data_IF_150531448520
#
_entry.id   IF_150531448520
#
_cell.length_a   1.000
_cell.length_b   1.000
_cell.length_c   1.000
_cell.angle_alpha   90.00
_cell.angle_beta   90.00
_cell.angle_gamma   90.00
#
_symmetry.space_group_name_H-M   'P 1'
#
loop_
_entity.id
_entity.type
_entity.pdbx_description
1 polymer ?
#
# COMPACT_ATOMS: atom_id res chain seq x y z
N UNK A 1 14.05 19.96 2.84
CA UNK A 1 12.87 19.01 3.38
C UNK A 1 11.67 19.42 4.14
N UNK A 2 10.66 19.02 4.34
CA UNK A 2 9.39 19.61 5.00
C UNK A 2 9.13 18.80 5.74
N UNK A 3 8.10 19.08 6.81
CA UNK A 3 7.61 18.13 8.20
C UNK A 3 6.42 18.85 8.28
N UNK A 4 5.28 18.17 7.62
CA UNK A 4 3.80 18.14 7.77
C UNK A 4 2.76 17.02 8.84
N UNK A 5 1.84 17.77 9.27
CA UNK A 5 1.29 16.69 9.87
C UNK A 5 -0.12 16.02 9.04
N UNK A 6 -0.52 15.05 9.12
CA UNK A 6 -1.57 14.44 8.52
C UNK A 6 -2.62 14.76 8.89
N UNK A 7 -3.56 15.49 8.44
CA UNK A 7 -5.23 15.78 9.03
C UNK A 7 -5.82 15.08 8.69
N UNK A 8 -5.58 14.25 7.57
CA UNK A 8 -6.67 13.02 7.30
C UNK A 8 -6.46 12.80 5.77
N UNK A 9 -7.01 11.38 5.95
CA UNK A 9 -7.16 11.01 4.25
C UNK A 9 -8.12 10.82 3.44
N UNK A 10 -8.45 10.56 2.45
CA UNK A 10 -10.06 10.30 1.26
C UNK A 10 -9.22 9.01 0.39
N UNK A 11 -10.54 8.19 0.29
CA UNK A 11 -10.24 7.23 -0.39
C UNK A 11 -11.41 7.10 -1.37
N UNK A 12 -11.93 6.59 -2.50
CA UNK A 12 -13.04 5.99 -2.82
C UNK A 12 -13.67 5.31 -2.24
N UNK A 13 -14.88 4.79 -2.24
CA UNK A 13 -15.38 3.47 -1.60
C UNK A 13 -15.06 2.47 -2.44
N UNK A 14 -14.88 2.03 -3.82
CA UNK A 14 -14.51 1.27 -4.84
C UNK A 14 -13.47 0.74 -4.71
N UNK A 15 -12.18 1.53 -3.97
CA UNK A 15 -10.63 0.65 -3.25
C UNK A 15 -10.39 0.71 -1.90
N UNK A 16 -11.74 0.63 -0.86
CA UNK A 16 -12.00 0.19 0.33
C UNK A 16 -11.60 -1.05 0.14
N UNK A 17 -11.24 -2.24 1.38
CA UNK A 17 -11.58 -3.20 1.94
C UNK A 17 -12.91 -3.52 2.48
N UNK A 18 -13.47 -4.73 2.93
CA UNK A 18 -14.45 -5.31 3.84
C UNK A 18 -14.26 -4.44 4.94
N UNK A 19 -13.35 -3.48 5.48
CA UNK A 19 -13.21 -3.43 6.95
C UNK A 19 -12.75 -1.94 6.97
N UNK A 20 -13.01 -1.09 5.58
CA UNK A 20 -13.32 0.24 5.07
C UNK A 20 -11.32 1.03 4.76
N UNK A 21 -10.75 -0.24 5.01
CA UNK A 21 -9.14 0.22 5.03
C UNK A 21 -8.99 0.33 3.38
N UNK A 22 -7.99 1.29 2.86
CA UNK A 22 -7.59 1.23 1.32
C UNK A 22 -6.94 0.20 1.29
N UNK A 23 -7.33 -1.00 0.21
CA UNK A 23 -6.64 -2.14 -0.34
C UNK A 23 -5.54 -2.05 -1.26
N UNK A 24 -4.57 -2.15 -0.83
CA UNK A 24 -3.35 -1.76 -2.19
C UNK A 24 -3.76 -2.28 -3.52
N UNK A 25 -4.26 -3.46 -3.47
CA UNK A 25 -4.27 -4.52 -4.60
C UNK A 25 -5.14 -3.58 -5.71
N UNK A 26 -6.69 -2.95 -4.94
CA UNK A 26 -7.50 -2.14 -5.97
C UNK A 26 -6.66 -0.58 -5.81
N UNK A 27 -5.84 0.07 -5.12
CA UNK A 27 -5.20 1.20 -5.40
C UNK A 27 -4.23 0.80 -6.41
N UNK A 28 -3.48 0.09 -6.50
CA UNK A 28 -2.34 0.03 -7.96
C UNK A 28 -1.53 0.83 -7.63
N UNK A 29 -0.50 1.47 -6.36
CA UNK A 29 0.23 2.53 -6.89
C UNK A 29 1.42 2.54 -7.50
N UNK A 30 1.96 3.51 -8.08
CA UNK A 30 3.35 3.59 -9.16
C UNK A 30 4.40 3.93 -8.54
N UNK A 31 5.62 2.75 -8.69
CA UNK A 31 6.42 2.52 -7.52
C UNK A 31 7.73 3.32 -9.05
N UNK A 32 8.28 3.81 -8.12
CA UNK A 32 9.48 4.50 -9.16
C UNK A 32 10.61 4.27 -8.57
N UNK A 33 11.37 3.16 -9.82
CA UNK A 33 13.18 2.48 -9.70
C UNK A 33 14.02 3.78 -10.25
N UNK A 34 14.97 4.32 -8.69
CA UNK A 34 15.88 5.55 -9.51
C UNK A 34 16.67 4.49 -10.20
N UNK A 35 17.10 3.22 -9.95
CA UNK A 35 18.42 2.58 -10.64
C UNK A 35 18.22 2.68 -12.07
N UNK A 36 17.05 2.18 -12.33
CA UNK A 36 16.64 1.64 -13.99
C UNK A 36 15.63 2.88 -14.69
N UNK A 37 15.54 4.42 -13.70
CA UNK A 37 14.09 5.26 -13.98
C UNK A 37 12.73 4.43 -14.58
N UNK A 38 12.75 2.85 -13.96
CA UNK A 38 11.68 2.64 -14.34
C UNK A 38 10.11 2.39 -13.37
N UNK A 39 8.91 2.70 -14.13
CA UNK A 39 7.75 2.26 -12.97
C UNK A 39 7.85 1.54 -13.64
N UNK A 40 7.08 0.59 -11.84
CA UNK A 40 6.52 -0.64 -12.02
C UNK A 40 5.04 -0.48 -10.67
N UNK A 41 4.70 -1.56 -11.17
CA UNK A 41 3.55 -2.20 -10.00
C UNK A 41 3.65 -2.94 -8.87
N UNK A 42 2.45 -2.73 -8.12
CA UNK A 42 2.32 -3.85 -7.01
C UNK A 42 2.88 -5.08 -7.47
N UNK A 43 3.62 -6.31 -6.55
CA UNK A 43 3.31 -7.95 -6.87
C UNK A 43 1.73 -8.29 -5.63
N UNK A 44 1.37 -9.54 -6.39
CA UNK A 44 0.62 -10.07 -5.48
C UNK A 44 0.62 -9.89 -3.58
N UNK A 45 -0.36 -10.24 -2.19
CA UNK A 45 -0.39 -10.33 -1.33
C UNK A 45 0.78 -11.53 -1.27
N UNK A 46 1.48 -11.77 0.13
CA UNK A 46 2.63 -12.75 0.56
C UNK A 46 2.35 -13.19 1.77
N UNK A 47 1.23 -12.65 2.43
CA UNK A 47 0.92 -13.12 3.49
C UNK A 47 0.60 -12.04 4.30
N UNK A 48 0.27 -12.43 5.50
CA UNK A 48 0.18 -11.47 6.76
C UNK A 48 1.17 -10.98 7.72
N UNK A 49 1.33 -9.57 7.80
CA UNK A 49 2.36 -9.08 8.22
C UNK A 49 2.03 -9.16 9.98
N UNK A 50 3.11 -9.30 11.10
CA UNK A 50 3.08 -10.00 12.32
C UNK A 50 2.47 -11.37 12.29
N UNK A 51 1.83 -11.88 11.55
CA UNK A 51 1.79 -13.39 11.61
C UNK A 51 2.51 -14.08 10.84
N UNK A 52 2.72 -14.18 9.49
CA UNK A 52 3.49 -15.11 9.08
C UNK A 52 4.74 -15.83 9.27
N UNK A 53 5.37 -14.64 10.26
CA UNK A 53 6.91 -15.07 11.21
C UNK A 53 6.90 -16.15 12.18
N UNK A 54 5.52 -15.67 12.78
CA UNK A 54 5.48 -16.19 14.20
C UNK A 54 5.20 -18.15 13.83
N UNK A 55 6.35 -18.49 14.80
CA UNK A 55 5.84 -19.66 14.39
C UNK A 55 5.03 -20.02 15.88
N UNK A 56 4.80 -21.33 15.73
CA UNK A 56 4.14 -21.91 17.56
C UNK A 56 5.53 -21.61 18.25
#
# INVERSE_FOLDING_TARGET
MFVGEIVGIKAEESILDENGNPDIEKIRPVIYSTGNRSYYSIGGNLGKAFSIGKSP
#
